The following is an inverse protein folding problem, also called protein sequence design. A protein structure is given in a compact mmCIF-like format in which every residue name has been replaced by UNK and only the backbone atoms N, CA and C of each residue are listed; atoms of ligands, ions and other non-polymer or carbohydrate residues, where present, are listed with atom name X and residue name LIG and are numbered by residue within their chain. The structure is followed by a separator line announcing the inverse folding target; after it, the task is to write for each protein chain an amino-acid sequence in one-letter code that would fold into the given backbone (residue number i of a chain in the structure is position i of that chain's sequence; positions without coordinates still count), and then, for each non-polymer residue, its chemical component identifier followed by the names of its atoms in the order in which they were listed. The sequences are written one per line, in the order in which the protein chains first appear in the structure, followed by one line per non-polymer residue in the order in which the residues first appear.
data_IF_216438564824
#
_entry.id   IF_216438564824
#
_cell.length_a   1.000
_cell.length_b   1.000
_cell.length_c   1.000
_cell.angle_alpha   90.00
_cell.angle_beta   90.00
_cell.angle_gamma   90.00
#
_symmetry.space_group_name_H-M   'P 1'
#
loop_
_entity.id
_entity.type
_entity.pdbx_description
1 polymer ?
#
# COMPACT_ATOMS: atom_id res chain seq x y z
N UNK A 1 20.47 -22.04 -48.59
CA UNK A 1 20.63 -21.92 -47.22
C UNK A 1 18.95 -21.84 -46.82
N UNK A 2 18.49 -22.86 -46.73
CA UNK A 2 17.00 -22.44 -46.51
C UNK A 2 17.06 -22.79 -44.57
N UNK A 3 16.34 -21.76 -43.79
CA UNK A 3 16.11 -22.28 -42.09
C UNK A 3 14.83 -22.89 -42.12
N UNK A 4 14.88 -24.04 -41.46
CA UNK A 4 13.57 -24.71 -41.15
C UNK A 4 13.02 -23.77 -39.81
N UNK A 5 11.46 -23.27 -40.47
CA UNK A 5 10.70 -23.15 -39.07
C UNK A 5 10.10 -24.40 -38.60
N UNK A 6 10.63 -24.60 -37.46
CA UNK A 6 9.90 -25.89 -36.27
C UNK A 6 9.71 -24.40 -35.55
N UNK A 7 8.25 -24.76 -35.95
CA UNK A 7 6.71 -24.10 -34.83
C UNK A 7 6.58 -25.38 -33.95
N UNK A 8 7.12 -25.19 -32.50
CA UNK A 8 6.99 -25.91 -31.25
C UNK A 8 5.63 -25.26 -30.94
N UNK A 9 4.58 -25.85 -31.01
CA UNK A 9 3.63 -25.79 -30.84
C UNK A 9 3.51 -26.86 -28.83
N UNK A 10 3.39 -25.43 -28.20
CA UNK A 10 3.31 -25.74 -26.81
C UNK A 10 1.64 -26.22 -26.78
N UNK A 11 1.21 -27.35 -26.24
CA UNK A 11 -0.06 -27.68 -26.06
C UNK A 11 -0.33 -27.15 -24.94
N UNK A 12 -1.20 -26.08 -24.53
CA UNK A 12 -1.55 -24.96 -23.12
C UNK A 12 -2.89 -26.41 -23.10
N UNK A 13 -2.25 -27.18 -21.64
CA UNK A 13 -3.73 -27.68 -21.36
C UNK A 13 -4.59 -26.59 -21.07
N UNK A 14 -5.86 -26.90 -21.12
CA UNK A 14 -6.88 -25.94 -20.08
C UNK A 14 -7.08 -26.14 -18.72
N UNK A 15 -6.15 -25.33 -18.12
CA UNK A 15 -6.33 -24.67 -16.73
C UNK A 15 -7.21 -25.16 -15.89
N UNK A 16 -6.42 -26.23 -15.23
CA UNK A 16 -6.90 -26.44 -13.85
C UNK A 16 -6.50 -25.40 -12.76
N UNK A 17 -7.90 -24.47 -12.67
CA UNK A 17 -7.05 -23.20 -11.26
C UNK A 17 -7.05 -23.90 -10.21
N UNK A 18 -6.14 -23.99 -9.38
CA UNK A 18 -6.26 -25.48 -8.55
C UNK A 18 -7.51 -24.07 -7.58
N UNK A 19 -8.24 -24.96 -7.15
CA UNK A 19 -9.12 -25.30 -5.59
C UNK A 19 -8.86 -24.38 -4.38
N UNK A 20 -7.19 -24.18 -4.35
CA UNK A 20 -6.37 -23.63 -3.54
C UNK A 20 -5.88 -22.60 -3.09
N UNK A 21 -6.08 -21.88 -4.76
CA UNK A 21 -5.96 -20.35 -5.09
C UNK A 21 -6.81 -19.53 -4.22
N UNK A 22 -8.30 -19.97 -4.70
CA UNK A 22 -9.54 -19.83 -4.32
C UNK A 22 -9.66 -19.53 -2.96
N UNK A 23 -9.08 -20.54 -2.33
CA UNK A 23 -9.34 -20.39 -0.89
C UNK A 23 -8.67 -19.40 -0.30
N UNK A 24 -7.11 -19.21 -1.09
CA UNK A 24 -6.19 -18.72 0.33
C UNK A 24 -6.42 -17.29 -0.60
N UNK A 25 -7.08 -16.66 -2.18
CA UNK A 25 -7.51 -15.99 -2.12
C UNK A 25 -8.59 -15.01 -0.88
N UNK A 26 -10.12 -15.77 -0.71
CA UNK A 26 -10.82 -15.49 0.11
C UNK A 26 -10.51 -15.78 1.25
N UNK A 27 -9.48 -16.51 2.29
CA UNK A 27 -8.58 -16.49 3.39
C UNK A 27 -7.84 -14.88 3.38
N UNK A 28 -7.37 -14.56 2.63
CA UNK A 28 -6.82 -13.24 2.43
C UNK A 28 -8.12 -12.25 2.72
N UNK A 29 -8.65 -12.37 1.69
CA UNK A 29 -9.39 -11.12 1.55
C UNK A 29 -10.48 -11.35 2.92
N UNK A 30 -11.27 -12.39 3.29
CA UNK A 30 -11.60 -12.32 4.52
C UNK A 30 -10.77 -11.40 6.04
N UNK A 31 -9.03 -11.69 5.90
CA UNK A 31 -8.37 -11.85 7.00
C UNK A 31 -8.61 -9.86 6.42
N UNK A 32 -8.32 -9.20 5.77
CA UNK A 32 -8.29 -7.84 5.28
C UNK A 32 -9.88 -7.43 5.45
N UNK A 33 -11.10 -7.73 5.31
CA UNK A 33 -11.96 -7.39 5.49
C UNK A 33 -12.86 -7.63 7.13
N UNK A 34 -11.73 -8.75 7.42
CA UNK A 34 -11.81 -8.73 9.21
C UNK A 34 -11.29 -7.32 10.19
N UNK A 35 -9.95 -7.11 9.04
CA UNK A 35 -8.98 -6.18 9.66
C UNK A 35 -10.33 -4.51 9.33
N UNK A 36 -10.36 -4.50 8.37
CA UNK A 36 -11.26 -3.54 8.08
C UNK A 36 -12.34 -2.96 8.94
N UNK A 37 -13.35 -4.36 9.17
CA UNK A 37 -14.57 -4.15 9.80
C UNK A 37 -14.13 -3.79 11.32
N UNK A 38 -13.14 -4.36 11.85
CA UNK A 38 -12.38 -4.23 12.95
C UNK A 38 -12.01 -2.54 13.61
N UNK A 39 -11.31 -2.33 12.75
CA UNK A 39 -10.73 -1.15 12.29
C UNK A 39 -12.10 0.36 12.43
N UNK A 40 -13.26 0.01 11.64
CA UNK A 40 -14.17 0.91 11.51
C UNK A 40 -14.99 0.95 12.81
N UNK A 41 -15.30 -0.68 13.82
CA UNK A 41 -16.07 -0.93 14.80
C UNK A 41 -15.11 -0.02 15.53
N UNK A 42 -14.17 -0.02 15.52
CA UNK A 42 -12.66 0.33 16.78
C UNK A 42 -13.12 1.87 16.63
N UNK A 43 -13.09 2.77 15.70
CA UNK A 43 -13.07 4.15 15.46
C UNK A 43 -14.19 4.49 15.89
N UNK A 44 -15.79 3.94 15.44
CA UNK A 44 -17.04 4.23 15.64
C UNK A 44 -17.12 4.40 17.62
N UNK A 45 -16.85 2.97 18.10
CA UNK A 45 -16.43 3.28 19.31
C UNK A 45 -15.81 3.78 19.90
N UNK A 46 -14.45 4.18 19.28
CA UNK A 46 -13.63 5.74 20.17
C UNK A 46 -14.64 6.88 19.66
N UNK A 47 -14.95 7.15 18.96
CA UNK A 47 -15.71 8.43 18.80
C UNK A 47 -16.69 8.26 19.86
N UNK A 48 -17.53 7.25 20.15
CA UNK A 48 -19.07 7.21 21.46
C UNK A 48 -18.25 7.05 22.75
N UNK A 49 -17.80 8.11 23.43
CA UNK A 49 -17.31 8.13 24.55
C UNK A 49 -17.74 6.97 25.92
N UNK A 50 -17.05 6.26 25.55
CA UNK A 50 -17.07 4.38 26.33
C UNK A 50 -15.43 4.52 26.97
N UNK A 51 -15.22 4.22 28.30
CA UNK A 51 -13.95 4.08 28.73
C UNK A 51 -13.33 2.34 28.47
N UNK A 52 -11.88 2.63 27.54
CA UNK A 52 -11.53 2.14 26.55
C UNK A 52 -10.05 1.26 26.86
N UNK A 53 -10.21 0.71 28.15
CA UNK A 53 -9.11 -0.15 29.05
C UNK A 53 -9.03 -1.40 28.81
N UNK A 54 -9.92 -2.40 28.81
CA UNK A 54 -10.29 -3.65 28.31
C UNK A 54 -10.40 -4.21 27.43
N UNK A 55 -10.64 -2.79 26.41
CA UNK A 55 -10.71 -3.57 24.46
C UNK A 55 -9.44 -3.80 24.11
N UNK A 56 -8.20 -2.30 24.11
CA UNK A 56 -7.37 -2.49 23.94
C UNK A 56 -6.32 -3.77 23.75
N UNK A 57 -5.84 -4.45 24.68
CA UNK A 57 -5.39 -5.47 24.87
C UNK A 57 -5.74 -6.68 24.46
N UNK A 58 -7.34 -7.13 23.96
CA UNK A 58 -7.19 -7.65 23.15
C UNK A 58 -7.45 -7.45 21.52
N UNK A 59 -6.80 -6.26 21.32
CA UNK A 59 -6.52 -5.94 19.86
C UNK A 59 -5.59 -5.78 20.04
N UNK A 60 -4.90 -5.22 20.12
CA UNK A 60 -3.04 -5.81 19.88
C UNK A 60 -2.88 -7.26 19.77
N UNK A 61 -3.50 -8.27 20.28
CA UNK A 61 -3.80 -9.64 20.49
C UNK A 61 -4.22 -9.72 18.88
N UNK A 62 -5.29 -9.41 18.99
CA UNK A 62 -6.09 -10.11 17.45
C UNK A 62 -5.66 -9.43 16.35
N UNK A 63 -5.04 -7.99 16.39
CA UNK A 63 -4.12 -7.77 15.03
C UNK A 63 -2.90 -8.38 14.68
N UNK A 64 -2.38 -8.88 16.20
CA UNK A 64 -1.00 -9.56 16.32
C UNK A 64 -1.49 -11.03 15.19
N UNK A 65 -2.61 -11.39 16.62
CA UNK A 65 -3.04 -12.73 16.09
C UNK A 65 -3.58 -13.12 14.27
N UNK A 66 -4.00 -11.66 13.87
CA UNK A 66 -4.40 -12.03 12.35
C UNK A 66 -3.52 -11.84 11.57
N UNK A 67 -1.96 -11.68 11.98
CA UNK A 67 -0.89 -10.78 11.29
C UNK A 67 -0.23 -12.32 11.20
N UNK A 68 -0.20 -13.05 12.34
CA UNK A 68 0.60 -14.51 12.90
C UNK A 68 -0.39 -15.66 12.33
N UNK A 69 -1.48 -15.56 12.29
CA UNK A 69 -2.42 -16.48 11.47
C UNK A 69 -2.26 -16.02 10.11
N UNK A 70 -2.38 -14.73 9.72
CA UNK A 70 -1.36 -14.46 8.05
C UNK A 70 0.09 -15.41 7.47
N UNK A 71 0.63 -14.92 8.49
CA UNK A 71 2.07 -15.87 8.49
C UNK A 71 2.01 -17.25 9.00
N UNK A 72 1.22 -17.17 10.17
CA UNK A 72 1.13 -19.02 10.06
C UNK A 72 0.25 -19.84 8.61
N UNK A 73 -0.66 -19.21 8.20
CA UNK A 73 -1.48 -20.19 6.84
C UNK A 73 -0.14 -20.03 6.30
N UNK A 74 0.35 -18.57 5.60
CA UNK A 74 0.99 -18.78 4.63
C UNK A 74 2.51 -20.09 4.64
N UNK A 75 2.75 -19.95 6.17
CA UNK A 75 3.89 -20.70 6.47
C UNK A 75 3.48 -21.99 6.86
N UNK A 76 2.14 -22.59 6.99
CA UNK A 76 1.37 -24.03 6.91
C UNK A 76 1.22 -24.55 5.34
N UNK A 77 0.95 -23.43 4.48
CA UNK A 77 0.72 -23.93 3.29
C UNK A 77 2.23 -24.24 2.39
N UNK A 78 3.55 -23.67 2.94
CA UNK A 78 4.50 -24.07 2.26
C UNK A 78 4.93 -25.08 3.26
N UNK A 79 4.60 -25.56 4.21
CA UNK A 79 4.55 -26.89 4.63
C UNK A 79 3.85 -28.02 4.58
N UNK A 80 2.64 -28.03 3.81
CA UNK A 80 2.35 -28.73 3.12
C UNK A 80 2.61 -29.96 2.01
N UNK A 81 3.61 -29.10 1.21
CA UNK A 81 4.29 -29.56 0.11
C UNK A 81 6.05 -30.95 0.96
N UNK A 82 5.64 -30.32 1.93
CA UNK A 82 6.90 -31.14 2.54
C UNK A 82 6.44 -32.23 3.49
N UNK A 83 4.90 -32.77 3.54
CA UNK A 83 4.32 -34.02 4.48
C UNK A 83 4.79 -34.93 3.67
N UNK A 84 6.18 -35.13 3.07
CA UNK A 84 6.86 -36.29 3.00
C UNK A 84 8.55 -35.87 3.76
N UNK A 85 8.70 -36.11 4.98
CA UNK A 85 10.08 -35.97 5.61
C UNK A 85 9.75 -34.74 6.57
N UNK A 86 9.93 -34.82 7.98
CA UNK A 86 10.63 -34.72 9.07
C UNK A 86 10.12 -33.31 9.62
N UNK A 87 9.56 -33.07 11.00
CA UNK A 87 9.92 -32.69 12.49
C UNK A 87 10.18 -30.91 12.42
N UNK A 88 8.93 -30.59 13.52
CA UNK A 88 8.96 -29.61 14.29
C UNK A 88 10.37 -29.38 15.25
N UNK A 89 11.10 -27.68 14.77
CA UNK A 89 11.34 -26.84 15.80
C UNK A 89 11.51 -26.39 15.58
N UNK A 90 11.23 -24.72 16.20
CA UNK A 90 11.36 -23.43 16.24
C UNK A 90 13.06 -23.00 15.87
N UNK A 91 13.16 -21.98 14.47
CA UNK A 91 13.91 -21.13 14.41
C UNK A 91 13.84 -20.53 13.03
N UNK A 92 14.33 -19.32 13.33
CA UNK A 92 14.35 -18.36 11.71
C UNK A 92 15.43 -18.63 11.06
N UNK A 93 15.89 -19.86 10.64
CA UNK A 93 17.53 -20.28 9.99
C UNK A 93 17.41 -21.65 9.38
N UNK A 94 16.66 -21.45 8.25
CA UNK A 94 16.42 -22.82 7.65
C UNK A 94 15.86 -23.22 6.38
N UNK A 95 16.29 -22.34 5.49
CA UNK A 95 15.96 -22.53 4.42
C UNK A 95 16.81 -22.85 3.24
N UNK A 96 16.86 -24.03 3.43
CA UNK A 96 17.88 -25.28 2.59
C UNK A 96 16.87 -26.36 2.06
N UNK A 97 17.27 -26.93 1.18
CA UNK A 97 16.47 -28.19 0.16
C UNK A 97 14.89 -28.02 -0.47
N UNK A 98 14.23 -28.69 -1.12
CA UNK A 98 14.72 -29.97 -2.14
C UNK A 98 15.64 -29.19 -3.65
N UNK A 99 15.95 -30.15 -4.73
CA UNK A 99 16.74 -29.86 -6.22
C UNK A 99 16.12 -30.95 -6.99
N UNK A 100 15.29 -30.08 -7.92
CA UNK A 100 15.12 -30.81 -9.13
C UNK A 100 15.84 -30.26 -10.01
N UNK A 101 17.16 -31.50 -11.05
CA UNK A 101 18.21 -30.70 -11.60
C UNK A 101 18.26 -30.48 -13.11
N UNK A 102 17.39 -29.86 -13.66
CA UNK A 102 17.25 -29.12 -14.85
C UNK A 102 17.01 -27.65 -14.78
N UNK A 103 18.40 -27.11 -14.62
CA UNK A 103 18.36 -25.08 -14.29
C UNK A 103 18.84 -25.23 -15.97
N UNK A 104 17.97 -24.11 -16.59
CA UNK A 104 18.62 -23.18 -17.84
C UNK A 104 18.96 -22.34 -16.97
N UNK A 105 20.50 -21.81 -16.97
CA UNK A 105 21.29 -20.77 -16.56
C UNK A 105 20.97 -20.40 -16.80
N UNK A 106 19.83 -19.19 -15.99
CA UNK A 106 19.80 -17.30 -15.94
C UNK A 106 21.23 -16.64 -16.00
N UNK A 107 21.28 -16.17 -17.01
CA UNK A 107 22.65 -14.91 -16.42
C UNK A 107 21.91 -14.00 -15.79
N UNK A 108 22.27 -14.19 -14.19
CA UNK A 108 21.97 -13.10 -13.10
C UNK A 108 22.87 -12.04 -12.96
N UNK A 109 22.25 -11.10 -13.09
CA UNK A 109 23.01 -9.57 -13.03
C UNK A 109 23.15 -9.28 -11.49
N UNK A 110 24.80 -9.03 -11.62
CA UNK A 110 25.54 -8.85 -10.02
C UNK A 110 24.43 -7.64 -8.93
N UNK A 111 23.95 -6.77 -9.64
CA UNK A 111 23.39 -5.74 -9.12
C UNK A 111 21.95 -6.17 -8.69
N UNK A 112 21.07 -6.97 -8.80
CA UNK A 112 20.18 -7.66 -8.71
C UNK A 112 19.60 -7.86 -6.83
N UNK A 113 20.68 -8.50 -6.57
CA UNK A 113 20.60 -8.99 -4.94
C UNK A 113 20.65 -7.63 -3.90
N UNK A 114 21.64 -6.91 -4.15
CA UNK A 114 21.64 -5.32 -3.56
C UNK A 114 20.40 -4.54 -3.87
N UNK A 115 19.67 -4.60 -4.90
CA UNK A 115 18.38 -3.72 -5.02
C UNK A 115 17.35 -4.69 -4.65
N UNK A 116 17.52 -6.26 -4.22
CA UNK A 116 16.24 -6.39 -3.40
C UNK A 116 16.44 -6.40 -1.77
N UNK A 117 17.86 -6.74 -1.65
CA UNK A 117 18.04 -6.09 -0.11
C UNK A 117 17.75 -4.74 -0.12
N UNK A 118 18.14 -3.64 -0.43
CA UNK A 118 17.11 -2.62 -0.46
C UNK A 118 15.91 -2.47 -0.72
N UNK A 119 14.96 -2.97 -1.57
CA UNK A 119 13.74 -2.77 -1.47
C UNK A 119 13.07 -3.11 -0.19
N UNK A 120 13.31 -4.42 0.39
CA UNK A 120 13.22 -5.42 1.74
C UNK A 120 13.60 -4.11 2.80
N UNK A 121 14.52 -3.67 2.57
CA UNK A 121 15.01 -2.60 4.45
C UNK A 121 13.86 -1.71 4.17
N UNK A 122 14.20 -1.09 2.95
CA UNK A 122 12.52 -0.01 2.73
C UNK A 122 11.39 -0.23 3.50
N UNK A 123 10.86 -1.42 2.69
CA UNK A 123 9.89 -2.12 3.18
C UNK A 123 9.32 -2.26 4.59
N UNK A 124 10.85 -2.66 5.11
CA UNK A 124 10.21 -2.96 6.72
C UNK A 124 10.35 -1.47 7.28
N UNK A 125 10.95 -0.41 6.97
CA UNK A 125 10.86 0.71 7.43
C UNK A 125 9.85 1.20 7.61
N UNK A 126 8.88 1.32 6.16
CA UNK A 126 7.56 1.19 5.68
C UNK A 126 6.52 0.78 7.20
N UNK A 127 6.47 -0.07 7.28
CA UNK A 127 6.05 -1.17 8.09
C UNK A 127 5.90 -0.65 9.07
N UNK A 128 7.04 -0.74 9.87
CA UNK A 128 7.47 0.02 11.15
C UNK A 128 6.73 1.48 11.38
N UNK A 129 7.09 2.36 10.56
CA UNK A 129 6.29 3.40 10.52
C UNK A 129 4.95 3.54 10.38
N UNK A 130 4.47 2.71 9.77
CA UNK A 130 2.95 2.51 9.79
C UNK A 130 2.50 1.68 10.78
N UNK A 131 2.81 0.95 11.54
CA UNK A 131 2.63 0.41 12.79
C UNK A 131 2.52 1.62 14.10
N UNK A 132 3.22 2.28 14.07
CA UNK A 132 3.81 3.55 15.00
C UNK A 132 2.67 4.07 14.74
N UNK A 133 2.46 4.52 13.68
CA UNK A 133 1.58 5.78 12.94
C UNK A 133 -0.51 5.09 13.31
N UNK A 134 -0.18 4.08 13.17
CA UNK A 134 -1.53 3.45 13.36
C UNK A 134 -1.74 3.32 14.33
N UNK A 135 -0.83 3.08 15.51
CA UNK A 135 -0.82 2.60 17.16
C UNK A 135 -1.13 4.18 18.02
N UNK A 136 -0.44 5.08 17.33
CA UNK A 136 -0.56 6.57 17.93
C UNK A 136 -2.02 7.37 17.33
N UNK A 137 -2.84 7.02 16.31
CA UNK A 137 -4.03 7.62 16.31
C UNK A 137 -4.93 6.69 17.03
N UNK A 138 -4.58 4.85 17.04
CA UNK A 138 -5.85 4.60 17.87
C UNK A 138 -5.88 4.58 18.99
N UNK A 139 -4.69 5.01 19.97
CA UNK A 139 -4.38 5.18 21.27
C UNK A 139 -4.58 6.47 22.06
N UNK A 140 -4.09 7.91 20.97
CA UNK A 140 -4.29 9.06 21.34
C UNK A 140 -6.11 9.90 20.66
N UNK A 141 -6.46 9.92 22.03
CA UNK A 141 -7.80 10.61 21.76
C UNK A 141 -8.10 12.26 20.96
N UNK A 142 -7.22 12.92 20.85
CA UNK A 142 -7.02 13.97 20.59
C UNK A 142 -7.07 13.50 18.56
N UNK A 143 -6.64 12.22 18.24
CA UNK A 143 -6.62 12.02 16.70
C UNK A 143 -8.16 11.62 16.52
N UNK A 144 -8.89 10.90 17.31
CA UNK A 144 -10.51 10.62 16.91
C UNK A 144 -10.94 12.06 15.97
N UNK A 145 -10.74 12.33 15.17
CA UNK A 145 -11.44 13.12 14.18
C UNK A 145 -11.48 12.48 12.97
N UNK A 146 -12.49 12.88 11.82
CA UNK A 146 -12.67 12.39 10.40
C UNK A 146 -11.65 12.64 9.53
N UNK A 147 -10.69 13.97 9.86
CA UNK A 147 -9.39 13.42 8.92
C UNK A 147 -8.86 12.66 9.27
N UNK A 148 -8.57 12.36 10.60
CA UNK A 148 -7.55 11.34 10.88
C UNK A 148 -7.93 9.96 10.50
N UNK A 149 -9.33 9.47 10.92
CA UNK A 149 -9.61 8.39 9.83
C UNK A 149 -9.45 8.21 8.67
N UNK A 150 -9.75 9.15 7.88
CA UNK A 150 -8.96 9.32 6.61
C UNK A 150 -7.59 8.67 6.59
N UNK A 151 -6.53 9.45 7.27
CA UNK A 151 -5.46 9.39 7.27
C UNK A 151 -5.23 7.90 7.61
N UNK A 152 -6.01 7.13 8.90
CA UNK A 152 -5.36 6.05 9.21
C UNK A 152 -5.91 5.30 8.29
N UNK A 153 -6.85 5.46 7.14
CA UNK A 153 -7.40 4.26 6.03
C UNK A 153 -6.10 4.26 5.11
N UNK A 154 -5.26 5.64 4.71
CA UNK A 154 -4.38 5.78 4.01
C UNK A 154 -2.88 5.20 4.69
N UNK A 155 -2.59 5.13 5.80
CA UNK A 155 -1.31 3.92 6.76
C UNK A 155 -1.98 2.68 6.45
N UNK A 156 -3.31 2.49 6.72
CA UNK A 156 -3.84 0.93 6.61
C UNK A 156 -3.47 0.55 5.21
N UNK A 157 -4.04 1.04 4.39
CA UNK A 157 -3.70 0.85 3.06
C UNK A 157 -2.54 0.60 2.33
N UNK A 158 -1.44 1.88 2.96
CA UNK A 158 0.32 1.57 3.11
C UNK A 158 0.42 0.29 3.91
N UNK A 159 0.48 -0.22 4.78
CA UNK A 159 1.06 -1.17 5.62
C UNK A 159 0.75 -2.40 4.79
N UNK A 160 -0.25 -2.81 3.91
CA UNK A 160 -0.93 -4.16 3.37
C UNK A 160 0.03 -4.11 2.19
N UNK A 161 0.06 -2.61 1.44
CA UNK A 161 0.81 -2.61 0.36
C UNK A 161 2.44 -3.03 0.83
N UNK A 162 2.87 -2.53 1.56
CA UNK A 162 4.42 -2.50 2.56
C UNK A 162 4.85 -3.94 2.74
N UNK A 163 3.87 -4.81 3.47
CA UNK A 163 3.91 -6.23 3.43
C UNK A 163 3.85 -6.96 2.10
N UNK A 164 2.91 -6.60 1.22
CA UNK A 164 2.83 -7.52 0.00
C UNK A 164 3.99 -7.20 -0.82
N UNK A 165 4.88 -5.93 -0.96
CA UNK A 165 6.30 -5.74 -1.46
C UNK A 165 7.41 -6.31 -0.62
N UNK A 166 6.76 -6.28 0.43
CA UNK A 166 8.08 -7.25 1.56
C UNK A 166 8.01 -8.91 0.69
N UNK A 167 6.78 -9.55 1.07
CA UNK A 167 6.83 -10.39 0.52
C UNK A 167 7.34 -10.96 -1.29
N UNK A 168 6.85 -10.15 -1.98
CA UNK A 168 7.32 -10.02 -3.49
C UNK A 168 8.72 -9.79 -3.55
N UNK A 169 9.09 -9.09 -2.71
CA UNK A 169 10.64 -9.08 -2.75
C UNK A 169 11.45 -10.31 -2.37
N UNK A 170 11.14 -10.70 -1.00
CA UNK A 170 11.90 -11.63 -0.46
C UNK A 170 11.26 -13.25 -1.45
N UNK A 171 10.43 -13.19 -2.12
CA UNK A 171 10.06 -14.35 -3.18
C UNK A 171 10.89 -14.23 -4.37
N UNK A 172 10.89 -12.75 -4.96
CA UNK A 172 12.62 -12.64 -6.08
C UNK A 172 14.01 -12.64 -5.76
N UNK A 173 13.81 -12.23 -4.67
CA UNK A 173 15.08 -12.62 -3.90
C UNK A 173 15.81 -14.32 -3.70
N UNK A 174 14.72 -15.26 -3.25
CA UNK A 174 14.73 -16.28 -3.09
C UNK A 174 14.95 -17.30 -4.47
N UNK A 175 14.18 -16.46 -5.61
CA UNK A 175 13.94 -17.19 -7.03
C UNK A 175 15.47 -16.55 -7.65
N UNK A 176 16.23 -15.68 -7.40
CA UNK A 176 17.39 -15.06 -8.20
C UNK A 176 18.50 -16.14 -7.45
N UNK A 177 18.15 -16.29 -5.90
CA UNK A 177 19.70 -17.17 -5.38
C UNK A 177 19.35 -18.41 -5.80
N UNK A 178 18.07 -19.33 -5.94
CA UNK A 178 18.08 -20.90 -6.22
C UNK A 178 18.28 -21.17 -7.94
N UNK A 179 17.80 -20.09 -8.53
CA UNK A 179 17.93 -19.92 -9.96
C UNK A 179 16.73 -20.93 -10.41
N UNK A 180 15.90 -21.35 -9.52
CA UNK A 180 14.76 -21.94 -9.65
C UNK A 180 13.37 -21.49 -9.79
N UNK A 181 12.37 -21.77 -10.80
CA UNK A 181 11.32 -20.76 -11.19
C UNK A 181 10.14 -21.65 -9.82
N UNK A 182 9.86 -21.04 -8.90
CA UNK A 182 9.24 -21.59 -7.62
C UNK A 182 7.97 -20.62 -7.73
N UNK A 183 6.63 -21.22 -7.29
CA UNK A 183 5.47 -20.37 -7.06
C UNK A 183 4.65 -19.52 -8.10
N UNK A 184 4.41 -19.95 -9.09
CA UNK A 184 3.80 -19.05 -10.09
C UNK A 184 2.09 -18.46 -9.54
N UNK A 185 1.92 -19.33 -8.53
CA UNK A 185 0.68 -18.96 -8.03
C UNK A 185 0.27 -17.73 -7.18
N UNK A 186 1.41 -17.34 -6.18
CA UNK A 186 1.53 -16.54 -4.74
C UNK A 186 1.55 -15.27 -5.69
N UNK A 187 2.91 -15.35 -6.61
CA UNK A 187 3.19 -14.32 -7.27
C UNK A 187 1.78 -13.60 -8.26
N UNK A 188 1.31 -14.15 -8.88
CA UNK A 188 0.05 -13.13 -9.46
C UNK A 188 -1.25 -12.89 -8.46
N UNK A 189 -1.29 -13.97 -7.24
CA UNK A 189 -1.88 -13.09 -6.33
C UNK A 189 -1.42 -11.62 -5.63
N UNK A 190 -0.05 -11.71 -5.18
CA UNK A 190 0.67 -10.33 -4.89
C UNK A 190 0.94 -9.41 -5.78
N UNK A 191 0.84 -9.41 -7.43
CA UNK A 191 0.68 -8.98 -8.14
C UNK A 191 -0.29 -8.23 -8.53
N UNK A 192 -1.70 -8.93 -8.06
CA UNK A 192 -2.82 -8.50 -8.04
C UNK A 192 -3.79 -7.86 -7.04
N UNK A 193 -2.75 -7.87 -5.50
CA UNK A 193 -3.13 -7.62 -4.62
C UNK A 193 -2.59 -5.78 -4.52
N UNK A 194 -1.14 -6.14 -5.22
CA UNK A 194 -0.29 -4.51 -5.38
C UNK A 194 -1.45 -3.36 -6.15
N UNK A 195 -1.44 -3.92 -7.22
CA UNK A 195 -2.49 -3.21 -8.39
C UNK A 195 -3.68 -2.49 -7.49
N UNK A 196 -4.57 -3.12 -6.54
CA UNK A 196 -5.69 -3.20 -5.90
C UNK A 196 -5.62 -2.31 -4.98
N UNK A 197 -4.51 -2.39 -4.23
CA UNK A 197 -3.98 -1.61 -2.41
C UNK A 197 -3.71 -0.31 -3.67
N UNK A 198 -2.74 -0.35 -4.60
CA UNK A 198 -2.72 1.07 -4.72
C UNK A 198 -3.62 1.84 -5.53
N UNK A 199 -4.67 1.28 -5.87
CA UNK A 199 -5.83 2.01 -6.10
C UNK A 199 -6.31 2.64 -5.16
N UNK A 200 -7.01 1.62 -4.09
CA UNK A 200 -7.22 1.68 -2.79
C UNK A 200 -6.31 3.34 -2.25
N UNK A 201 -5.54 3.32 -2.07
CA UNK A 201 -4.38 4.62 -1.73
C UNK A 201 -4.64 5.67 -2.22
N UNK A 202 -4.53 5.79 -3.45
CA UNK A 202 -5.05 6.96 -4.39
C UNK A 202 -6.81 7.36 -4.72
N UNK A 203 -7.44 6.63 -3.81
CA UNK A 203 -8.89 6.75 -4.12
C UNK A 203 -8.97 7.50 -2.37
N UNK A 204 -7.97 7.02 -1.79
CA UNK A 204 -8.15 7.05 -0.35
C UNK A 204 -7.64 8.61 0.05
N UNK A 205 -6.70 8.76 -1.09
CA UNK A 205 -5.99 10.22 -0.96
C UNK A 205 -7.00 11.29 -2.10
N UNK A 206 -7.68 10.93 -2.77
CA UNK A 206 -8.98 11.72 -3.49
C UNK A 206 -10.07 11.86 -2.54
N UNK A 207 -10.58 10.52 -1.61
CA UNK A 207 -11.06 10.94 -0.21
C UNK A 207 -10.90 11.97 0.45
N UNK A 208 -9.48 11.80 0.88
CA UNK A 208 -8.93 13.01 1.78
C UNK A 208 -9.19 14.67 1.31
N UNK A 209 -8.53 14.96 -0.05
CA UNK A 209 -8.76 15.74 -1.13
C UNK A 209 -10.54 16.75 -0.98
N UNK A 210 -11.07 15.61 -0.95
CA UNK A 210 -12.83 16.34 -1.81
C UNK A 210 -13.16 16.54 -0.05
N UNK A 211 -12.57 15.67 0.91
CA UNK A 211 -13.57 16.23 2.49
C UNK A 211 -12.91 17.48 2.63
N UNK A 212 -11.73 17.72 2.59
CA UNK A 212 -10.91 18.68 2.78
C UNK A 212 -11.94 20.43 1.86
N UNK A 213 -11.66 19.97 1.04
CA UNK A 213 -12.53 21.04 -0.10
C UNK A 213 -14.34 20.93 0.14
N UNK A 214 -14.90 20.33 0.99
CA UNK A 214 -16.32 20.05 1.19
C UNK A 214 -15.78 21.04 2.55
N UNK A 215 -14.96 21.04 3.69
CA UNK A 215 -15.12 21.68 5.33
C UNK A 215 -14.55 22.44 4.90
N UNK A 216 -13.77 23.83 3.94
CA UNK A 216 -13.25 24.86 3.71
C UNK A 216 -14.39 25.56 2.93
N UNK A 217 -14.87 24.79 1.26
CA UNK A 217 -15.88 26.06 1.08
C UNK A 217 -17.17 25.77 1.19
N UNK A 218 -17.48 24.67 2.02
CA UNK A 218 -19.15 24.59 2.58
C UNK A 218 -19.36 24.01 3.85
N UNK A 219 -18.98 24.54 4.94
CA UNK A 219 -18.49 24.23 6.12
C UNK A 219 -20.07 23.98 7.07
N UNK A 220 -21.16 24.82 6.32
CA UNK A 220 -22.72 24.22 6.68
C UNK A 220 -22.92 23.23 6.24
N UNK A 221 -22.65 22.22 5.60
CA UNK A 221 -22.50 20.73 4.73
C UNK A 221 -22.33 19.75 5.86
N UNK A 222 -23.09 19.58 6.82
CA UNK A 222 -22.38 19.09 8.24
C UNK A 222 -22.65 17.60 7.75
N UNK A 223 -23.21 16.75 6.83
CA UNK A 223 -23.86 15.42 5.96
C UNK A 223 -22.66 15.20 5.76
N UNK A 224 -22.04 15.74 5.06
CA UNK A 224 -20.45 15.47 4.14
C UNK A 224 -19.42 14.97 5.32
N UNK A 225 -19.34 15.88 6.23
CA UNK A 225 -18.59 16.04 6.85
C UNK A 225 -18.69 14.42 7.94
N UNK A 226 -19.74 13.97 8.66
CA UNK A 226 -19.84 12.91 8.98
C UNK A 226 -19.25 12.02 9.25
N UNK A 227 -18.56 11.23 10.38
CA UNK A 227 -18.09 10.27 10.63
C UNK A 227 -18.64 9.08 9.49
N UNK A 228 -19.60 8.68 9.52
CA UNK A 228 -20.29 7.63 9.15
C UNK A 228 -20.70 7.45 7.40
N UNK A 229 -20.55 9.06 7.07
CA UNK A 229 -20.74 8.75 5.64
C UNK A 229 -19.50 8.82 4.92
N UNK A 230 -18.25 9.24 5.84
CA UNK A 230 -16.79 8.82 5.31
C UNK A 230 -16.36 7.09 5.43
N UNK A 231 -17.06 6.71 6.44
CA UNK A 231 -17.36 5.19 6.73
C UNK A 231 -17.29 4.73 5.50
N UNK A 232 -18.53 4.74 5.01
CA UNK A 232 -18.95 4.35 3.74
C UNK A 232 -18.07 4.51 2.78
N UNK A 233 -17.92 5.39 2.90
CA UNK A 233 -17.04 6.16 1.46
C UNK A 233 -15.90 5.24 1.49
N UNK A 234 -15.17 4.71 2.62
CA UNK A 234 -14.06 3.46 3.00
C UNK A 234 -14.21 2.15 2.94
N UNK A 235 -15.45 1.83 3.22
CA UNK A 235 -15.99 0.64 2.88
C UNK A 235 -15.98 0.32 1.15
N UNK A 236 -17.04 1.27 0.58
CA UNK A 236 -16.96 0.95 -0.67
C UNK A 236 -15.43 1.29 -1.35
N UNK A 237 -14.97 2.17 -1.38
CA UNK A 237 -13.46 1.86 -1.84
C UNK A 237 -12.64 0.68 -1.90
N UNK A 238 -12.90 -0.04 -0.35
CA UNK A 238 -11.98 -1.52 -0.46
C UNK A 238 -12.98 -2.60 -0.78
N UNK A 239 -14.28 -2.49 -1.45
CA UNK A 239 -15.03 -3.70 -1.96
C UNK A 239 -14.56 -3.05 -3.14
N UNK A 240 -14.69 -1.78 -3.78
CA UNK A 240 -14.19 -2.09 -5.37
C UNK A 240 -12.77 -2.22 -5.56
N UNK A 241 -11.80 -2.15 -4.33
CA UNK A 241 -10.58 -2.84 -4.43
C UNK A 241 -10.50 -4.28 -4.68
N UNK A 242 -11.35 -4.85 -3.89
CA UNK A 242 -11.71 -6.11 -3.66
C UNK A 242 -12.07 -6.57 -4.72
N UNK A 243 -13.15 -6.35 -5.28
CA UNK A 243 -13.69 -6.82 -6.64
C UNK A 243 -12.49 -6.60 -7.57
N UNK A 244 -11.91 -5.51 -8.00
CA UNK A 244 -10.61 -5.30 -8.88
C UNK A 244 -9.68 -6.41 -8.49
N UNK A 245 -8.98 -6.85 -7.73
CA UNK A 245 -8.61 -8.62 -7.53
C UNK A 245 -8.92 -9.41 -8.36
N UNK A 246 -10.19 -9.69 -7.81
CA UNK A 246 -11.11 -10.50 -8.33
C UNK A 246 -10.97 -10.60 -9.83
N UNK A 247 -11.50 -9.46 -10.44
CA UNK A 247 -11.53 -9.37 -12.01
C UNK A 247 -10.08 -9.58 -12.74
N UNK A 248 -8.71 -8.80 -11.84
CA UNK A 248 -7.72 -9.38 -12.31
C UNK A 248 -6.94 -11.14 -12.45
N UNK A 249 -7.50 -11.43 -11.39
CA UNK A 249 -7.09 -12.91 -11.26
C UNK A 249 -8.10 -13.83 -12.39
N UNK A 250 -9.00 -13.15 -12.45
CA UNK A 250 -10.08 -14.15 -13.42
C UNK A 250 -10.02 -14.00 -15.15
N UNK A 251 -9.27 -12.64 -15.53
CA UNK A 251 -8.74 -12.10 -16.48
C UNK A 251 -6.82 -12.48 -17.49
N UNK A 252 -6.61 -13.58 -16.35
CA UNK A 252 -4.93 -13.62 -16.60
C UNK A 252 -4.54 -12.50 -17.03
N UNK A 253 -4.59 -11.87 -16.63
CA UNK A 253 -3.77 -10.36 -17.18
C UNK A 253 -2.25 -10.64 -16.64
N UNK A 254 -2.32 -11.09 -14.90
CA UNK A 254 -1.34 -10.47 -14.32
C UNK A 254 -0.07 -11.96 -15.00
N UNK A 255 0.69 -11.72 -16.05
CA UNK A 255 2.14 -12.83 -15.98
C UNK A 255 3.18 -12.66 -14.80
N UNK A 256 3.83 -14.03 -14.77
CA UNK A 256 4.89 -14.07 -14.48
C UNK A 256 6.33 -13.54 -15.84
N UNK A 257 6.67 -12.59 -15.31
CA UNK A 257 8.03 -12.54 -16.45
C UNK A 257 9.47 -12.87 -15.70
N UNK A 258 9.93 -13.80 -16.28
CA UNK A 258 10.90 -14.58 -16.68
C UNK A 258 12.57 -13.69 -16.08
N UNK A 259 12.48 -12.65 -16.93
CA UNK A 259 13.41 -11.52 -16.84
C UNK A 259 13.73 -10.57 -15.89
N UNK A 260 12.52 -10.37 -15.35
CA UNK A 260 12.42 -9.36 -13.81
C UNK A 260 12.59 -10.94 -12.28
N UNK A 261 11.67 -11.67 -12.81
CA UNK A 261 11.44 -12.62 -12.09
C UNK A 261 10.23 -12.26 -10.70
N UNK A 262 9.22 -11.27 -11.39
CA UNK A 262 8.04 -10.62 -10.63
C UNK A 262 6.65 -11.07 -11.48
N UNK A 263 5.87 -11.16 -11.05
CA UNK A 263 4.68 -11.46 -11.55
C UNK A 263 3.75 -9.93 -11.46
N UNK A 264 3.62 -9.35 -13.18
CA UNK A 264 2.82 -8.06 -13.42
C UNK A 264 2.15 -8.39 -14.48
N UNK A 265 1.33 -7.02 -15.13
CA UNK A 265 0.59 -6.99 -15.94
C UNK A 265 1.80 -6.41 -16.99
N UNK A 266 1.90 -7.03 -18.14
CA UNK A 266 3.06 -7.12 -19.49
C UNK A 266 2.06 -5.71 -19.72
N UNK A 267 3.87 -4.98 -20.48
CA UNK A 267 3.60 -3.42 -20.43
C UNK A 267 3.56 -3.77 -22.36
N UNK A 268 2.69 -4.16 -23.04
CA UNK A 268 1.80 -4.18 -24.01
C UNK A 268 0.57 -3.40 -24.14
N UNK A 269 0.61 -2.73 -25.00
CA UNK A 269 -0.46 -1.47 -25.62
C UNK A 269 -1.84 -2.68 -25.80
N UNK A 270 -2.72 -2.26 -24.33
CA UNK A 270 -4.02 -3.24 -24.40
C UNK A 270 -4.94 -2.42 -24.25
N UNK A 271 -6.17 -2.66 -24.51
CA UNK A 271 -7.24 -1.86 -23.80
C UNK A 271 -7.00 -1.54 -22.33
N UNK A 272 -6.77 -2.47 -21.27
CA UNK A 272 -7.08 -3.09 -20.56
C UNK A 272 -5.64 -2.42 -19.09
N UNK A 273 -4.35 -2.26 -20.12
CA UNK A 273 -3.43 -1.25 -20.06
C UNK A 273 -3.35 -0.18 -19.08
N UNK A 274 -4.50 0.20 -20.58
CA UNK A 274 -4.92 2.40 -20.62
C UNK A 274 -5.87 2.21 -19.73
N UNK A 275 -7.06 1.16 -19.36
CA UNK A 275 -7.79 1.57 -18.46
C UNK A 275 -7.18 1.49 -17.14
N UNK A 276 -6.47 0.44 -16.30
CA UNK A 276 -5.41 0.57 -15.92
C UNK A 276 -5.22 2.08 -15.11
N UNK A 277 -4.53 2.52 -15.86
CA UNK A 277 -3.36 3.44 -16.20
C UNK A 277 -4.69 4.40 -16.01
N UNK A 278 -5.62 4.74 -16.65
CA UNK A 278 -6.46 5.76 -16.23
C UNK A 278 -7.22 5.66 -14.81
N UNK A 279 -7.96 4.56 -14.79
CA UNK A 279 -8.29 3.94 -13.52
C UNK A 279 -7.94 4.43 -12.07
N UNK A 280 -6.41 3.27 -11.46
CA UNK A 280 -5.82 3.36 -11.09
C UNK A 280 -5.10 4.93 -10.60
N UNK A 281 -4.51 5.82 -11.83
CA UNK A 281 -3.82 6.82 -11.08
C UNK A 281 -4.29 8.11 -12.42
N UNK A 282 -4.08 8.40 -13.28
CA UNK A 282 -4.95 9.17 -14.10
C UNK A 282 -5.56 10.27 -13.07
N UNK A 283 -6.78 9.12 -13.31
CA UNK A 283 -8.47 9.71 -13.04
C UNK A 283 -7.94 10.63 -11.20
N UNK A 284 -7.86 9.43 -10.30
CA UNK A 284 -7.64 9.78 -9.16
C UNK A 284 -6.76 11.55 -8.53
N UNK A 285 -5.52 11.24 -9.34
CA UNK A 285 -4.70 12.31 -9.67
C UNK A 285 -4.86 13.58 -10.20
N UNK A 286 -6.07 13.59 -11.32
CA UNK A 286 -6.52 14.53 -11.66
C UNK A 286 -7.66 15.34 -11.25
N UNK A 287 -8.21 14.39 -10.95
CA UNK A 287 -9.14 14.98 -9.31
C UNK A 287 -8.75 15.37 -8.20
N UNK A 288 -7.66 15.09 -8.01
CA UNK A 288 -6.79 15.77 -6.58
C UNK A 288 -6.39 17.07 -7.02
N UNK A 289 -5.62 17.32 -8.28
CA UNK A 289 -5.37 18.02 -8.70
C UNK A 289 -6.10 19.28 -9.07
N UNK A 290 -7.43 18.88 -10.13
CA UNK A 290 -8.83 19.76 -10.05
C UNK A 290 -9.12 20.35 -8.79
N UNK A 291 -9.30 19.40 -7.72
CA UNK A 291 -9.87 19.83 -6.36
C UNK A 291 -9.17 20.85 -5.73
N UNK A 292 -7.98 20.62 -5.42
CA UNK A 292 -6.79 21.86 -4.74
C UNK A 292 -6.78 23.22 -5.16
N UNK A 293 -6.85 22.85 -6.85
CA UNK A 293 -6.77 24.22 -7.68
C UNK A 293 -8.18 25.31 -7.55
N UNK A 294 -9.12 23.89 -7.29
CA UNK A 294 -10.45 24.65 -7.28
C UNK A 294 -10.54 25.57 -5.96
N UNK A 295 -9.68 25.14 -4.36
CA UNK A 295 -9.92 25.08 -3.71
C UNK A 295 -8.62 26.30 -2.95
N UNK A 296 -7.61 26.70 -4.25
CA UNK A 296 -6.76 28.08 -4.12
C UNK A 296 -7.46 28.61 -4.72
N UNK A 297 -8.04 28.72 -5.66
CA UNK A 297 -9.01 30.48 -6.20
C UNK A 297 -9.81 30.20 -5.31
N UNK A 298 -10.64 29.78 -4.42
CA UNK A 298 -11.99 29.89 -3.82
C UNK A 298 -11.05 30.62 -2.69
N UNK A 299 -10.23 29.99 -2.03
CA UNK A 299 -9.23 31.36 -0.90
C UNK A 299 -8.70 32.41 -1.50
N UNK A 300 -8.13 32.55 -2.40
CA UNK A 300 -8.16 33.57 -2.83
C UNK A 300 -8.91 34.92 -3.16
N UNK A 301 -10.12 33.86 -3.49
CA UNK A 301 -11.38 35.03 -4.11
C UNK A 301 -11.87 35.96 -2.21
N UNK A 302 -12.07 34.52 -1.24
CA UNK A 302 -12.47 34.90 -0.14
C UNK A 302 -10.86 36.29 0.20
N UNK A 303 -10.20 35.93 -0.10
CA UNK A 303 -8.91 36.84 0.60
C UNK A 303 -9.24 38.57 -0.26
N UNK A 304 -9.99 38.70 -0.93
CA UNK A 304 -10.45 39.92 -1.58
C UNK A 304 -11.87 40.38 -1.03
N UNK A 305 -12.49 39.86 -0.43
CA UNK A 305 -13.68 39.84 -0.23
C UNK A 305 -13.56 40.51 1.34
N UNK A 306 -13.63 41.30 2.39
CA UNK A 306 -14.15 41.90 3.29
C UNK A 306 -14.75 40.97 4.76
N UNK A 307 -14.41 39.62 4.19
CA UNK A 307 -14.50 38.10 4.93
C UNK A 307 -13.84 38.55 6.20
N UNK A 308 -14.26 38.29 7.57
CA UNK A 308 -14.08 38.30 9.09
C UNK A 308 -12.59 37.78 9.09
N UNK A 309 -11.72 38.52 9.02
CA UNK A 309 -9.91 38.43 9.91
C UNK A 309 -9.90 36.82 9.91
N UNK A 310 -10.47 36.60 11.32
CA UNK A 310 -10.47 35.01 11.84
C UNK A 310 -11.23 33.74 10.57
N UNK A 311 -11.92 33.85 10.00
CA UNK A 311 -12.43 33.09 8.45
C UNK A 311 -11.15 33.01 7.41
N UNK A 312 -10.47 34.07 7.01
CA UNK A 312 -9.50 34.10 6.29
C UNK A 312 -8.05 33.68 7.13
N UNK A 313 -7.67 33.90 8.41
CA UNK A 313 -6.45 33.52 8.78
C UNK A 313 -6.39 31.94 9.12
N UNK A 314 -7.85 31.11 9.02
CA UNK A 314 -7.92 29.86 9.19
C UNK A 314 -7.85 29.38 7.53
N UNK A 315 -8.73 29.80 6.89
CA UNK A 315 -8.29 29.58 5.57
C UNK A 315 -7.00 29.33 5.10
N UNK A 316 -6.24 30.37 5.37
CA UNK A 316 -4.86 30.25 4.90
C UNK A 316 -3.87 29.48 5.58
N UNK A 317 -4.35 28.77 6.87
CA UNK A 317 -3.37 27.70 7.69
C UNK A 317 -3.99 26.45 7.28
N UNK A 318 -4.62 26.23 6.77
CA UNK A 318 -5.29 25.13 5.52
C UNK A 318 -4.87 25.19 4.32
N UNK A 319 -4.77 26.30 3.56
CA UNK A 319 -3.80 27.04 2.21
C UNK A 319 -2.34 26.13 2.56
N UNK A 320 -1.81 26.70 3.94
CA UNK A 320 -0.12 26.37 4.16
C UNK A 320 -0.07 24.77 4.30
N UNK A 321 -0.89 24.00 4.59
CA UNK A 321 -1.27 22.71 4.96
C UNK A 321 -1.27 21.97 3.32
N UNK A 322 -2.32 22.36 2.74
CA UNK A 322 -2.62 22.48 1.20
C UNK A 322 -1.58 22.18 0.13
N UNK A 323 -0.51 23.36 0.32
CA UNK A 323 0.07 23.57 -0.54
C UNK A 323 1.71 22.09 -0.60
N UNK A 324 1.65 22.32 0.79
CA UNK A 324 2.09 20.77 1.33
C UNK A 324 2.11 19.53 0.77
N UNK A 325 0.49 19.26 0.92
CA UNK A 325 0.25 18.13 0.32
C UNK A 325 0.30 18.25 -1.42
N UNK A 326 0.21 19.01 -1.82
CA UNK A 326 0.05 19.12 -3.51
C UNK A 326 1.73 19.10 -3.97
N UNK A 327 2.07 19.66 -2.54
CA UNK A 327 4.03 19.58 -3.09
C UNK A 327 4.54 18.24 -2.82
N UNK A 328 3.56 17.13 -2.34
CA UNK A 328 3.09 15.84 -1.96
C UNK A 328 3.10 15.02 -2.64
N UNK A 329 2.32 15.59 -3.56
CA UNK A 329 1.34 14.36 -4.52
C UNK A 329 2.33 14.70 -5.84
N UNK A 330 3.04 16.10 -5.91
CA UNK A 330 3.54 16.12 -6.91
C UNK A 330 5.30 15.65 -7.25
N UNK A 331 5.79 15.02 -5.90
CA UNK A 331 6.67 14.27 -5.55
C UNK A 331 6.21 12.82 -5.67
N UNK A 332 5.13 12.22 -5.59
CA UNK A 332 5.00 11.06 -5.84
C UNK A 332 4.65 10.95 -7.66
N UNK A 333 4.10 12.24 -8.03
CA UNK A 333 4.36 12.23 -9.24
C UNK A 333 5.68 11.87 -10.47
N UNK A 334 6.55 12.75 -9.50
CA UNK A 334 7.91 12.77 -10.12
C UNK A 334 8.71 11.51 -10.01
N UNK A 335 8.66 10.65 -8.82
CA UNK A 335 8.54 9.56 -8.46
C UNK A 335 8.15 8.32 -9.49
N UNK A 336 6.82 8.59 -9.79
CA UNK A 336 5.95 7.81 -10.55
C UNK A 336 6.19 7.94 -11.66
N UNK A 337 7.08 9.12 -12.46
CA UNK A 337 7.61 9.13 -13.87
C UNK A 337 8.11 7.72 -14.03
N UNK A 338 9.59 7.52 -13.72
CA UNK A 338 10.08 6.37 -14.27
C UNK A 338 9.20 4.85 -14.91
N UNK A 339 8.14 4.53 -13.89
CA UNK A 339 7.12 3.73 -14.07
C UNK A 339 6.52 4.13 -15.26
N UNK A 340 6.16 5.48 -15.57
CA UNK A 340 5.27 5.71 -16.85
C UNK A 340 5.96 5.73 -17.81
N UNK A 341 7.36 6.53 -17.78
CA UNK A 341 8.32 6.53 -18.85
C UNK A 341 8.96 5.08 -19.29
N UNK A 342 8.71 4.14 -18.09
CA UNK A 342 8.67 2.68 -19.27
C UNK A 342 7.82 2.66 -19.86
N UNK A 343 6.46 2.35 -19.34
CA UNK A 343 4.98 2.15 -20.62
C UNK A 343 5.24 2.94 -21.23
N UNK A 344 6.00 4.61 -21.68
CA UNK A 344 5.61 5.19 -22.91
C UNK A 344 6.75 4.78 -23.69
N UNK A 345 7.93 4.24 -22.85
CA UNK A 345 8.68 4.15 -23.66
C UNK A 345 8.58 2.29 -24.48
N UNK A 346 7.91 1.70 -23.69
CA UNK A 346 7.25 0.44 -24.55
C UNK A 346 6.58 0.66 -25.65
N UNK A 347 6.35 1.94 -25.91
CA UNK A 347 5.15 2.36 -27.18
C UNK A 347 6.06 2.43 -28.16
N UNK A 348 7.25 2.82 -28.23
CA UNK A 348 8.21 3.55 -28.89
C UNK A 348 9.47 2.49 -29.30
N UNK A 349 9.73 2.22 -28.92
CA UNK A 349 10.60 1.19 -28.22
C UNK A 349 10.91 -0.59 -27.34
N UNK A 350 11.59 -1.38 -27.91
CA UNK A 350 11.40 -2.51 -26.80
C UNK A 350 12.10 -2.12 -25.18
N UNK A 351 11.32 -2.03 -24.25
CA UNK A 351 11.09 -1.63 -23.16
C UNK A 351 13.05 -2.76 -22.38
N UNK A 352 13.89 -1.81 -21.99
CA UNK A 352 15.04 -2.45 -21.25
C UNK A 352 14.53 -3.96 -20.47
N UNK A 353 15.06 -4.65 -20.19
CA UNK A 353 15.53 -6.38 -19.90
C UNK A 353 14.77 -6.18 -18.51
N UNK A 354 14.95 -5.33 -17.85
CA UNK A 354 15.05 -4.91 -15.67
C UNK A 354 14.07 -3.65 -16.02
N UNK A 355 12.89 -3.27 -16.58
CA UNK A 355 12.46 -1.97 -16.08
C UNK A 355 11.43 -1.96 -15.15
N UNK A 356 10.98 -3.26 -14.76
CA UNK A 356 10.38 -3.13 -13.49
C UNK A 356 10.90 -3.22 -12.38
N UNK A 357 12.38 -4.27 -12.19
CA UNK A 357 12.98 -4.05 -11.03
C UNK A 357 13.20 -2.66 -10.85
N UNK A 358 13.65 -1.89 -11.40
CA UNK A 358 14.21 -0.80 -11.33
C UNK A 358 12.66 0.51 -11.03
N UNK A 359 11.89 0.10 -11.65
CA UNK A 359 10.56 0.84 -11.16
C UNK A 359 10.04 0.16 -9.72
N UNK A 360 10.09 -0.31 -9.31
CA UNK A 360 9.43 -0.94 -8.09
C UNK A 360 10.28 -0.14 -7.22
N UNK A 361 11.83 -0.10 -7.29
CA UNK A 361 12.70 0.55 -6.26
C UNK A 361 12.38 1.86 -6.57
N UNK A 362 11.83 2.82 -7.10
CA UNK A 362 11.33 4.28 -6.90
C UNK A 362 10.34 4.62 -6.52
N UNK A 363 8.74 3.03 -6.87
CA UNK A 363 7.57 2.93 -5.75
C UNK A 363 7.61 2.73 -4.51
N UNK A 364 9.04 2.27 -3.88
CA UNK A 364 9.06 1.71 -2.62
C UNK A 364 10.09 2.86 -2.12
N UNK A 365 10.92 3.65 -2.29
CA UNK A 365 11.34 4.91 -2.20
C UNK A 365 9.99 5.90 -1.42
N UNK A 366 9.42 5.81 -2.65
CA UNK A 366 8.27 6.82 -3.08
C UNK A 366 7.11 6.57 -1.50
N UNK A 367 7.06 5.24 -0.89
CA UNK A 367 5.78 4.61 -0.08
C UNK A 367 6.62 5.54 0.82
N UNK A 368 7.49 5.23 1.58
CA UNK A 368 8.93 5.73 2.89
C UNK A 368 8.34 7.35 2.96
N UNK A 369 8.62 8.09 1.49
CA UNK A 369 8.49 9.29 1.63
C UNK A 369 6.70 9.85 1.87
N UNK A 370 6.07 9.15 1.50
CA UNK A 370 4.49 9.50 1.30
C UNK A 370 4.35 9.51 3.09
N UNK A 371 4.91 8.58 3.74
CA UNK A 371 4.46 7.98 5.58
C UNK A 371 5.34 9.23 5.87
N UNK A 372 6.23 9.43 5.47
CA UNK A 372 7.13 10.64 6.41
C UNK A 372 6.22 11.71 5.99
N UNK A 373 5.66 12.11 4.88
CA UNK A 373 4.82 13.69 4.58
C UNK A 373 3.69 13.62 5.02
N UNK A 374 2.93 12.37 4.86
CA UNK A 374 1.59 11.90 5.41
C UNK A 374 1.54 12.54 6.97
N UNK A 375 2.85 12.34 8.16
CA UNK A 375 3.64 12.49 9.14
C UNK A 375 3.04 13.91 9.12
N UNK A 376 4.09 15.20 8.32
CA UNK A 376 4.42 16.22 8.55
C UNK A 376 2.79 16.95 8.29
N UNK A 377 2.01 16.50 7.86
CA UNK A 377 1.08 16.98 7.43
C UNK A 377 0.02 16.61 8.48
N UNK A 378 -0.28 15.77 9.41
CA UNK A 378 -1.39 15.12 10.35
C UNK A 378 -0.58 15.71 11.59
N UNK A 379 -1.32 17.17 11.74
CA UNK A 379 -1.02 18.39 12.84
C UNK A 379 -1.02 17.40 14.53
N UNK A 380 -2.39 16.83 14.61
CA UNK A 380 -2.40 16.14 16.03
C UNK A 380 -1.70 15.12 16.09
N UNK A 381 -1.82 14.23 15.40
CA UNK A 381 -0.32 12.99 15.18
C UNK A 381 1.08 13.82 15.48
N UNK A 382 1.51 14.65 14.50
CA UNK A 382 3.15 15.90 15.44
C UNK A 382 2.81 15.94 16.68
N UNK A 383 1.58 16.64 16.95
CA UNK A 383 1.11 17.22 18.45
C UNK A 383 1.57 16.24 19.67
N UNK A 384 0.98 15.23 19.06
CA UNK A 384 1.44 13.84 20.28
C UNK A 384 2.39 13.29 20.42
N UNK A 385 2.89 13.20 19.38
CA UNK A 385 4.68 12.90 19.57
C UNK A 385 5.34 13.62 20.04
N UNK A 386 5.01 15.37 20.27
CA UNK A 386 6.13 15.95 20.69
C UNK A 386 5.48 16.09 21.86
N UNK A 387 3.96 16.15 22.41
CA UNK A 387 4.06 16.40 23.67
C UNK A 387 4.43 15.24 24.36
N UNK A 388 4.30 13.64 24.04
CA UNK A 388 5.12 12.77 24.44
C UNK A 388 6.80 12.80 24.89
N UNK A 389 7.80 13.39 23.28
CA UNK A 389 8.41 13.39 23.55
C UNK A 389 8.84 14.57 24.46
N UNK A 390 8.55 16.08 24.99
CA UNK A 390 8.57 16.58 25.96
C UNK A 390 8.42 16.61 27.00
N UNK A 391 7.69 15.07 27.14
CA UNK A 391 7.25 14.83 28.53
C UNK A 391 8.17 13.76 29.69
N UNK A 392 9.76 14.13 28.68
CA UNK A 392 10.94 13.32 29.81
C UNK A 392 11.22 14.67 30.44
N UNK A 393 10.83 15.17 31.57
CA UNK A 393 11.76 16.11 32.25
C UNK A 393 12.92 14.92 33.26
N UNK A 394 14.19 15.72 33.03
CA UNK A 394 14.97 15.34 33.51
C UNK A 394 15.27 15.79 34.78
N UNK A 395 14.56 15.19 35.68
CA UNK A 395 14.30 15.18 36.90
C UNK A 395 15.88 15.45 37.48
N UNK A 396 16.87 16.11 37.22
CA UNK A 396 17.61 16.57 38.04
C UNK A 396 17.16 17.90 39.04
N UNK A 397 16.95 16.70 40.30
CA UNK A 397 16.51 17.16 41.68
C UNK A 397 18.17 17.80 42.23
N UNK A 398 18.15 19.19 41.71
CA UNK A 398 19.73 19.93 42.93
C UNK A 398 19.59 19.34 44.19
N UNK A 399 20.07 17.88 44.18
CA UNK A 399 20.46 17.69 45.85
C UNK A 399 21.89 18.56 46.46
N UNK A 400 21.15 19.63 47.09
CA UNK A 400 21.84 21.04 48.54
C UNK A 400 21.93 19.75 49.05
N UNK A 401 23.27 19.29 49.37
CA UNK A 401 23.74 18.77 50.77
C UNK A 401 25.57 19.30 50.97
#
# INVERSE_FOLDING_TARGET
MAFSNDSITIDIEPWFIPIDIFKISCAIIAIILALIFLHIILFEKSCHTVPMLLVSNSYLAQLIYAIDVLLIALFTLQNDRKQNQFGYSFCILGVIMAFNNDSIAIDIEPWFIPIDIFKISCAIIAIILALIFLYIILFEKSCHTVPMLLVSNSYLAQLIYAIDVLLIALFTLQNDRKQNQFGYSFCILGGSISYAITMIQMYSYLLQAVYRYITVTYPSRLFWQSVRLQTILIIITWICGTIYIIVLIFTDQIIYLIDDQICQMPLRLSFLTIFNAFYIYMFPLGAIMVIYFKMVLYVREMGKRATPANTLIRAQRELRMIHRIVTLVLFLMILGVPYVLFILMSFFNSAPKYHFRIAYIFIVISLVFMMIALFQIAEPLKASIMKKLRRRPIDIVPTFT
#
